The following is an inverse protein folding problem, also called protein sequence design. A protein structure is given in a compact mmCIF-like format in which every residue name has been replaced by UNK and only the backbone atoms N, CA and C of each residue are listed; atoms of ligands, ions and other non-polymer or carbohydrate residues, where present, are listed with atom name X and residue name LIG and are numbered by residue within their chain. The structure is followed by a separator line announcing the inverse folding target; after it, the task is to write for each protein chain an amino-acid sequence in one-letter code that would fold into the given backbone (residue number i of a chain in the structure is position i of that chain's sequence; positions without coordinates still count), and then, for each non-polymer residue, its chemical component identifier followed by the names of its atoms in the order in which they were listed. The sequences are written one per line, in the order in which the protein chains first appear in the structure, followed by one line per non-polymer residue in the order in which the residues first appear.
data_IF_153808021475
#
_entry.id   IF_153808021475
#
_cell.length_a   1.000
_cell.length_b   1.000
_cell.length_c   1.000
_cell.angle_alpha   90.00
_cell.angle_beta   90.00
_cell.angle_gamma   90.00
#
_symmetry.space_group_name_H-M   'P 1'
#
loop_
_entity.id
_entity.type
_entity.pdbx_description
1 polymer ?
#
# COMPACT_ATOMS: atom_id res chain seq x y z
N UNK A 1 -40.14 -3.76 46.62
CA UNK A 1 -38.52 -4.31 47.05
C UNK A 1 -38.51 -5.46 45.48
N UNK A 2 -39.46 -5.39 44.51
CA UNK A 2 -39.97 -6.53 43.22
C UNK A 2 -39.18 -5.83 41.98
N UNK A 3 -39.25 -4.53 41.58
CA UNK A 3 -39.45 -3.67 40.60
C UNK A 3 -37.55 -3.55 39.79
N UNK A 4 -36.87 -3.74 41.16
CA UNK A 4 -35.19 -3.46 40.54
C UNK A 4 -34.47 -4.71 40.24
N UNK A 5 -35.09 -5.92 40.82
CA UNK A 5 -34.92 -7.25 40.37
C UNK A 5 -35.37 -7.64 38.99
N UNK A 6 -36.65 -6.96 38.70
CA UNK A 6 -37.15 -7.17 37.04
C UNK A 6 -35.92 -7.25 35.93
N UNK A 7 -35.45 -5.62 36.20
CA UNK A 7 -34.64 -4.95 35.72
C UNK A 7 -32.72 -5.77 35.71
N UNK A 8 -32.73 -6.31 36.35
CA UNK A 8 -31.20 -6.72 36.72
C UNK A 8 -31.08 -7.93 35.46
N UNK A 9 -32.44 -8.76 36.42
CA UNK A 9 -32.22 -10.47 35.21
C UNK A 9 -32.30 -9.78 33.46
N UNK A 10 -33.39 -8.67 33.11
CA UNK A 10 -33.69 -7.89 31.62
C UNK A 10 -32.22 -7.33 30.89
N UNK A 11 -30.95 -7.42 31.67
CA UNK A 11 -29.78 -6.62 31.24
C UNK A 11 -28.73 -7.91 31.45
N UNK A 12 -28.81 -9.00 32.10
CA UNK A 12 -27.86 -9.86 31.87
C UNK A 12 -28.26 -10.70 30.57
N UNK A 13 -29.34 -10.99 29.77
CA UNK A 13 -30.23 -11.52 29.17
C UNK A 13 -29.15 -10.94 27.10
N UNK A 14 -28.75 -9.90 27.18
CA UNK A 14 -28.40 -9.44 26.18
C UNK A 14 -27.36 -9.79 25.25
N UNK A 15 -26.66 -10.65 25.59
CA UNK A 15 -25.16 -11.53 25.20
C UNK A 15 -25.36 -12.89 24.73
N UNK A 16 -26.13 -12.92 23.54
CA UNK A 16 -25.96 -13.71 22.29
C UNK A 16 -25.49 -12.87 21.02
N UNK A 17 -24.08 -12.88 21.52
CA UNK A 17 -23.30 -12.48 20.15
C UNK A 17 -23.40 -13.87 19.00
N UNK A 18 -23.98 -13.71 18.47
CA UNK A 18 -24.13 -14.90 17.05
C UNK A 18 -22.77 -14.75 16.03
N UNK A 19 -21.87 -15.96 17.21
CA UNK A 19 -20.51 -15.80 16.20
C UNK A 19 -20.70 -16.69 14.88
N UNK A 20 -21.71 -16.98 14.61
CA UNK A 20 -21.66 -18.05 13.06
C UNK A 20 -22.11 -17.00 11.66
N UNK A 21 -22.32 -15.42 11.79
CA UNK A 21 -21.97 -14.52 11.07
C UNK A 21 -20.44 -14.27 10.26
N UNK A 22 -19.24 -14.68 11.11
CA UNK A 22 -18.35 -13.35 10.37
C UNK A 22 -17.67 -14.62 9.53
N UNK A 23 -18.13 -16.03 9.09
CA UNK A 23 -17.28 -16.92 8.79
C UNK A 23 -17.45 -16.77 6.60
N UNK A 24 -19.26 -16.11 6.68
CA UNK A 24 -19.73 -16.06 5.40
C UNK A 24 -18.61 -14.72 4.55
N UNK A 25 -18.43 -13.70 5.44
CA UNK A 25 -17.79 -12.76 4.40
C UNK A 25 -16.29 -12.42 4.33
N UNK A 26 -15.65 -14.01 5.04
CA UNK A 26 -14.50 -14.04 4.23
C UNK A 26 -14.33 -14.79 3.22
N UNK A 27 -15.61 -15.54 2.83
CA UNK A 27 -15.32 -16.70 1.91
C UNK A 27 -15.41 -15.84 0.42
N UNK A 28 -16.61 -15.01 0.41
CA UNK A 28 -16.91 -14.20 -0.53
C UNK A 28 -15.61 -13.72 -0.75
N UNK A 29 -15.07 -12.95 -0.65
CA UNK A 29 -14.38 -11.59 -1.21
C UNK A 29 -12.96 -12.28 -2.03
N UNK A 30 -12.45 -13.87 -1.47
CA UNK A 30 -11.69 -14.27 -2.33
C UNK A 30 -12.39 -14.84 -3.58
N UNK A 31 -13.20 -14.87 -3.50
CA UNK A 31 -13.91 -15.89 -5.08
C UNK A 31 -14.24 -14.60 -5.96
N UNK A 32 -14.42 -13.48 -6.04
CA UNK A 32 -14.33 -12.16 -6.64
C UNK A 32 -12.96 -12.01 -6.95
N UNK A 33 -12.02 -12.27 -7.16
CA UNK A 33 -10.61 -11.89 -7.37
C UNK A 33 -10.02 -12.81 -8.72
N UNK A 34 -10.88 -13.95 -8.69
CA UNK A 34 -10.57 -14.80 -9.91
C UNK A 34 -10.66 -14.27 -11.32
N UNK A 35 -11.72 -13.46 -11.37
CA UNK A 35 -12.35 -13.00 -12.27
C UNK A 35 -12.24 -11.28 -12.95
N UNK A 36 -10.81 -11.07 -13.59
CA UNK A 36 -10.97 -9.99 -14.09
C UNK A 36 -9.61 -9.88 -14.70
N UNK A 37 -8.85 -10.12 -15.48
CA UNK A 37 -7.95 -9.84 -16.30
C UNK A 37 -8.47 -9.18 -17.57
N UNK A 38 -8.93 -7.83 -17.53
CA UNK A 38 -9.26 -6.82 -18.47
C UNK A 38 -8.89 -5.25 -17.82
N UNK A 39 -7.89 -5.53 -18.63
CA UNK A 39 -7.34 -3.91 -18.03
C UNK A 39 -7.91 -2.42 -18.34
N UNK A 40 -8.84 -2.20 -17.97
CA UNK A 40 -9.18 -0.81 -18.15
C UNK A 40 -8.59 -0.04 -17.38
N UNK A 41 -8.28 0.93 -17.56
CA UNK A 41 -7.48 2.24 -17.10
C UNK A 41 -8.34 3.17 -17.02
N UNK A 42 -9.13 2.89 -15.89
CA UNK A 42 -9.80 4.20 -15.68
C UNK A 42 -8.70 5.52 -15.26
N UNK A 43 -9.28 6.66 -15.38
CA UNK A 43 -8.05 8.09 -15.64
C UNK A 43 -8.14 8.65 -14.24
N UNK A 44 -6.91 7.88 -13.75
CA UNK A 44 -6.55 8.40 -12.58
C UNK A 44 -6.17 9.68 -12.69
N UNK A 45 -6.84 10.50 -11.89
CA UNK A 45 -6.38 12.29 -11.99
C UNK A 45 -4.75 12.22 -12.29
N UNK A 46 -3.99 12.88 -13.38
CA UNK A 46 -2.60 12.70 -13.93
C UNK A 46 -2.11 13.24 -12.45
N UNK A 47 -1.44 12.78 -10.97
CA UNK A 47 -0.56 13.85 -10.61
C UNK A 47 0.23 14.16 -11.24
N UNK A 48 0.48 15.75 -11.09
CA UNK A 48 1.57 16.29 -11.46
C UNK A 48 3.25 15.42 -11.68
N UNK A 49 3.56 15.59 -12.91
CA UNK A 49 4.65 14.70 -13.37
C UNK A 49 5.82 14.64 -12.06
N UNK A 50 5.80 13.93 -11.49
CA UNK A 50 6.75 13.97 -9.77
C UNK A 50 8.03 13.60 -10.50
N UNK A 51 8.95 14.58 -10.31
CA UNK A 51 10.34 14.17 -11.31
C UNK A 51 11.12 13.37 -11.06
N UNK A 52 11.40 12.16 -11.51
CA UNK A 52 11.47 11.02 -11.38
C UNK A 52 13.32 10.82 -10.11
N UNK A 53 13.44 9.51 -9.52
CA UNK A 53 14.46 10.20 -8.66
C UNK A 53 15.76 10.54 -10.09
N UNK A 54 16.81 11.72 -8.55
CA UNK A 54 17.53 12.02 -9.81
C UNK A 54 19.06 11.51 -10.03
N UNK A 55 19.54 12.03 -10.88
CA UNK A 55 20.86 11.27 -11.16
C UNK A 55 22.22 10.63 -10.15
N UNK A 56 21.55 11.28 -8.97
CA UNK A 56 22.56 11.13 -7.89
C UNK A 56 22.42 9.34 -7.38
N UNK A 57 20.72 8.93 -7.48
CA UNK A 57 20.67 7.84 -7.29
C UNK A 57 20.78 6.42 -8.30
N UNK A 58 19.78 6.62 -9.58
CA UNK A 58 20.25 6.25 -10.74
C UNK A 58 20.47 6.98 -11.89
N UNK A 59 21.49 6.67 -13.01
CA UNK A 59 21.91 7.06 -14.34
C UNK A 59 21.24 6.05 -15.33
N UNK A 60 20.58 6.47 -15.85
CA UNK A 60 20.14 6.07 -17.29
C UNK A 60 20.75 6.12 -18.88
N UNK A 61 21.80 4.93 -18.40
CA UNK A 61 22.56 4.33 -19.73
C UNK A 61 22.13 4.41 -20.72
N UNK A 62 21.96 4.92 -22.01
CA UNK A 62 21.53 4.66 -23.33
C UNK A 62 22.61 3.56 -23.73
N UNK A 63 23.33 3.34 -23.22
CA UNK A 63 24.44 2.16 -23.70
C UNK A 63 24.04 0.62 -22.60
N UNK A 64 24.48 -0.14 -23.80
CA UNK A 64 24.49 -1.82 -22.92
C UNK A 64 25.39 -1.63 -21.65
N UNK A 65 24.29 -1.91 -20.16
CA UNK A 65 25.23 -1.93 -19.29
C UNK A 65 25.87 -3.37 -18.89
N UNK A 66 26.37 -4.03 -19.89
CA UNK A 66 26.64 -5.66 -19.55
C UNK A 66 26.32 -6.52 -20.91
N UNK A 67 26.49 -7.73 -21.09
CA UNK A 67 26.26 -8.28 -22.12
C UNK A 67 25.18 -8.89 -22.12
N UNK A 68 24.52 -8.51 -23.11
CA UNK A 68 23.05 -8.43 -23.30
C UNK A 68 22.15 -7.96 -22.46
N UNK A 69 22.62 -6.71 -21.71
CA UNK A 69 22.05 -5.95 -21.24
C UNK A 69 21.64 -4.74 -21.56
N UNK A 70 21.01 -5.12 -22.96
CA UNK A 70 20.65 -3.92 -23.50
C UNK A 70 18.70 -3.67 -23.17
N UNK A 71 18.39 -2.32 -23.66
CA UNK A 71 16.92 -1.81 -23.78
C UNK A 71 16.56 -2.67 -25.08
N UNK A 72 16.91 -2.98 -26.21
CA UNK A 72 16.34 -3.54 -27.07
C UNK A 72 16.58 -5.06 -26.55
N UNK A 73 17.21 -5.30 -25.57
CA UNK A 73 17.49 -7.11 -25.38
C UNK A 73 15.80 -7.74 -24.76
N UNK A 74 15.83 -8.70 -24.94
CA UNK A 74 14.75 -9.72 -24.14
C UNK A 74 14.64 -9.20 -22.82
N UNK A 75 15.52 -9.01 -22.12
CA UNK A 75 14.84 -8.41 -20.81
C UNK A 75 14.76 -7.31 -20.53
N UNK A 76 13.75 -6.17 -20.00
CA UNK A 76 13.74 -5.27 -20.29
C UNK A 76 13.74 -4.24 -19.32
N UNK A 77 14.32 -4.85 -18.10
CA UNK A 77 14.84 -4.15 -17.29
C UNK A 77 16.41 -4.14 -17.12
N UNK A 78 17.40 -3.61 -17.93
CA UNK A 78 18.62 -3.67 -17.45
C UNK A 78 19.56 -2.36 -16.69
N UNK A 79 18.36 -1.75 -16.67
CA UNK A 79 18.73 -0.63 -15.42
C UNK A 79 18.86 -1.44 -13.43
N UNK A 80 18.27 -2.53 -13.44
CA UNK A 80 18.79 -3.02 -12.35
C UNK A 80 20.39 -3.87 -12.21
N UNK A 81 21.26 -3.67 -13.39
CA UNK A 81 23.01 -3.96 -13.08
C UNK A 81 23.31 -2.51 -12.54
N UNK A 82 23.13 -1.35 -12.58
CA UNK A 82 23.72 -0.54 -12.64
C UNK A 82 23.48 -0.03 -10.93
N UNK A 83 22.56 -0.44 -9.90
CA UNK A 83 22.51 -0.73 -8.82
C UNK A 83 23.96 -1.21 -7.73
N UNK A 84 23.99 -0.17 -7.06
CA UNK A 84 25.39 -0.08 -6.12
C UNK A 84 24.51 -0.38 -4.81
N UNK A 85 25.34 -1.13 -3.46
CA UNK A 85 24.69 -1.21 -2.40
C UNK A 85 24.12 -0.15 -1.58
N UNK A 86 24.38 0.97 -1.82
CA UNK A 86 23.40 2.06 -1.31
C UNK A 86 22.14 2.57 -2.00
N UNK A 87 21.94 2.29 -3.08
CA UNK A 87 20.93 2.71 -4.10
C UNK A 87 19.87 2.88 -3.67
N UNK A 88 19.29 2.17 -2.87
CA UNK A 88 18.13 1.60 -1.83
C UNK A 88 17.52 3.07 -0.78
N UNK A 89 19.04 3.43 -0.01
CA UNK A 89 19.03 4.30 0.52
C UNK A 89 18.86 6.07 0.36
N UNK A 90 19.95 6.00 -1.32
CA UNK A 90 19.95 7.30 -2.07
C UNK A 90 18.08 7.40 -2.20
N UNK A 91 17.57 6.64 -3.18
CA UNK A 91 16.50 6.48 -3.46
C UNK A 91 14.87 6.72 -2.38
N UNK A 92 15.85 6.33 -0.92
CA UNK A 92 14.93 6.56 -0.06
C UNK A 92 14.97 8.01 0.78
N UNK A 93 16.13 8.71 0.41
CA UNK A 93 16.42 10.12 0.84
C UNK A 93 15.60 11.15 0.02
N UNK A 94 15.58 10.88 -1.47
CA UNK A 94 14.90 11.83 -2.39
C UNK A 94 13.46 11.75 -2.16
N UNK A 95 12.66 10.76 -2.09
CA UNK A 95 11.50 10.20 -1.80
C UNK A 95 10.94 10.68 -0.44
N UNK A 96 11.95 11.20 0.76
CA UNK A 96 11.34 11.95 1.91
C UNK A 96 10.50 13.22 1.48
N UNK A 97 11.14 13.88 0.50
CA UNK A 97 10.72 15.19 0.08
C UNK A 97 9.11 15.43 -0.35
N UNK A 98 8.81 14.11 -0.83
CA UNK A 98 7.47 14.04 -1.37
C UNK A 98 6.41 13.35 -0.43
N UNK A 99 7.30 12.34 0.77
CA UNK A 99 6.59 11.49 1.75
C UNK A 99 5.62 12.63 2.56
N UNK A 100 4.44 12.34 3.10
CA UNK A 100 3.64 12.61 4.05
C UNK A 100 4.03 12.90 5.44
N UNK A 101 3.55 13.69 6.03
CA UNK A 101 4.06 13.66 7.78
C UNK A 101 3.87 12.54 8.42
N UNK A 102 4.83 12.11 9.32
CA UNK A 102 4.69 10.97 10.25
C UNK A 102 3.33 11.00 11.05
N UNK A 103 2.48 10.42 11.14
CA UNK A 103 1.37 10.64 12.40
C UNK A 103 1.99 10.07 13.39
N UNK A 104 1.50 11.08 14.42
CA UNK A 104 1.33 11.51 15.73
C UNK A 104 0.50 11.37 16.87
N UNK A 105 1.11 10.42 17.56
CA UNK A 105 -0.09 9.46 18.81
C UNK A 105 -0.95 11.22 19.57
N UNK A 106 0.22 12.12 19.61
CA UNK A 106 -0.16 13.27 20.91
C UNK A 106 -0.90 14.07 19.08
N UNK A 107 -2.18 14.46 19.45
CA UNK A 107 -2.96 15.38 18.50
C UNK A 107 -2.54 16.49 18.83
N UNK A 108 -1.67 17.49 17.98
CA UNK A 108 -1.16 18.83 18.29
C UNK A 108 -2.49 19.52 18.36
N UNK A 109 -2.60 20.25 20.21
CA UNK A 109 -3.46 21.30 20.08
C UNK A 109 -2.74 22.50 19.20
N UNK A 110 -3.55 22.99 18.13
CA UNK A 110 -3.57 24.38 17.73
C UNK A 110 -3.54 25.27 18.74
N UNK A 111 -2.61 26.25 19.55
CA UNK A 111 -2.66 26.59 20.12
C UNK A 111 -3.12 28.49 19.65
#
# INVERSE_FOLDING_TARGET
MESLIQTSKMVLYRKHINIMSLSKSVIQRHAAQKASSASTSAPTKSIADVPGLSSAVYKISSEEVGPGASKTSKYKNPEYFCYNKASYYEAEIEMLKYRLPQPSSKGMKKN
#
